data_IF_880833851066
#
_entry.id   IF_880833851066
#
_cell.length_a   1.000
_cell.length_b   1.000
_cell.length_c   1.000
_cell.angle_alpha   90.00
_cell.angle_beta   90.00
_cell.angle_gamma   90.00
#
_symmetry.space_group_name_H-M   'P 1'
#
loop_
_entity.id
_entity.type
_entity.pdbx_description
1 polymer ?
#
# COMPACT_ATOMS: atom_id res chain seq x y z
N UNK A 1 16.66 11.22 2.84
CA UNK A 1 15.63 11.06 2.04
C UNK A 1 14.06 11.76 3.01
N UNK A 2 13.37 13.11 1.93
CA UNK A 2 12.35 13.21 2.68
C UNK A 2 11.18 12.36 2.84
N UNK A 3 10.39 12.77 3.24
CA UNK A 3 8.87 12.09 3.70
C UNK A 3 8.36 11.24 2.53
N UNK A 4 8.30 12.44 1.62
CA UNK A 4 7.73 12.57 0.06
C UNK A 4 8.33 11.11 -0.65
N UNK A 5 9.02 11.05 -0.27
CA UNK A 5 10.11 9.58 -0.67
C UNK A 5 9.99 8.31 -0.11
N UNK A 6 8.92 7.61 -0.93
CA UNK A 6 8.00 6.09 -0.67
C UNK A 6 9.34 5.41 0.35
N UNK A 7 8.75 5.08 1.48
CA UNK A 7 10.14 2.98 1.61
C UNK A 7 11.51 3.80 2.26
N UNK A 8 11.15 5.51 2.31
CA UNK A 8 12.52 5.96 3.31
C UNK A 8 12.10 5.79 5.03
N UNK A 9 13.35 6.05 5.95
CA UNK A 9 12.40 6.13 7.25
C UNK A 9 11.86 7.26 7.48
N UNK A 10 11.38 8.10 6.96
CA UNK A 10 10.54 9.14 7.55
C UNK A 10 9.72 9.23 6.82
N UNK A 11 9.18 8.39 5.54
CA UNK A 11 7.68 8.14 4.96
C UNK A 11 7.30 6.97 6.42
N UNK A 12 8.36 5.94 6.15
CA UNK A 12 7.54 5.04 7.52
C UNK A 12 7.01 5.57 8.92
N UNK A 13 8.35 6.30 9.35
CA UNK A 13 8.04 6.97 10.15
C UNK A 13 6.73 8.15 10.63
N UNK A 14 5.89 8.95 9.77
CA UNK A 14 5.04 9.97 9.26
C UNK A 14 3.82 8.62 9.57
N UNK A 15 4.07 7.70 8.42
CA UNK A 15 2.56 6.36 8.36
C UNK A 15 2.14 6.03 9.38
N UNK A 16 3.12 5.93 10.77
CA UNK A 16 2.67 5.51 11.33
C UNK A 16 2.41 6.16 12.73
N UNK A 17 2.74 7.31 12.75
CA UNK A 17 2.47 8.76 13.49
C UNK A 17 0.79 8.89 12.80
N UNK A 18 0.60 8.45 11.64
CA UNK A 18 -1.18 9.37 11.29
C UNK A 18 -1.51 7.84 12.02
N UNK A 19 -0.96 6.41 11.69
CA UNK A 19 -2.00 5.61 12.15
C UNK A 19 -2.05 5.66 13.58
N UNK A 20 -1.68 6.17 14.53
CA UNK A 20 -1.53 6.43 15.79
C UNK A 20 -2.48 7.61 16.24
N UNK A 21 -2.15 8.26 15.78
CA UNK A 21 -3.29 9.74 15.24
C UNK A 21 -4.69 9.32 15.39
N UNK A 22 -4.89 8.67 14.04
CA UNK A 22 -6.37 8.00 13.72
C UNK A 22 -6.67 7.10 14.71
N UNK A 23 -5.98 6.33 15.89
CA UNK A 23 -6.51 5.14 16.83
C UNK A 23 -7.00 6.16 17.75
N UNK A 24 -6.08 7.13 18.29
CA UNK A 24 -6.63 8.34 19.34
C UNK A 24 -8.02 9.08 19.05
N UNK A 25 -8.05 9.21 17.71
CA UNK A 25 -9.52 9.87 17.06
C UNK A 25 -10.30 8.76 17.12
N UNK A 26 -10.17 8.05 16.79
CA UNK A 26 -11.25 6.66 16.05
C UNK A 26 -11.66 5.91 17.14
N UNK A 27 -10.86 5.77 18.01
CA UNK A 27 -10.87 4.43 19.30
C UNK A 27 -10.25 3.23 18.37
N UNK A 28 -10.06 2.07 18.84
CA UNK A 28 -9.16 0.92 18.45
C UNK A 28 -9.64 0.13 17.45
N UNK A 29 -8.87 -0.17 16.12
CA UNK A 29 -9.56 -0.53 14.86
C UNK A 29 -10.38 -1.97 15.57
N UNK A 30 -11.70 -2.53 15.44
CA UNK A 30 -12.11 -3.67 15.60
C UNK A 30 -11.58 -4.86 14.96
N UNK A 31 -12.25 -4.56 13.25
CA UNK A 31 -12.07 -5.37 12.25
C UNK A 31 -10.76 -5.08 11.35
N UNK A 32 -10.51 -6.45 10.58
CA UNK A 32 -9.64 -6.55 9.80
C UNK A 32 -9.78 -6.76 8.59
N UNK A 33 -10.13 -6.22 7.66
CA UNK A 33 -10.67 -6.20 6.03
C UNK A 33 -9.51 -6.76 5.35
N UNK A 34 -9.26 -7.77 4.89
CA UNK A 34 -7.95 -8.33 3.82
C UNK A 34 -8.87 -8.49 2.09
N UNK A 35 -8.22 -7.95 1.44
CA UNK A 35 -8.45 -7.81 0.13
C UNK A 35 -7.45 -8.72 -0.92
N UNK A 36 -7.91 -9.69 -1.66
CA UNK A 36 -7.27 -10.25 -2.55
C UNK A 36 -7.41 -9.72 -3.75
N UNK A 37 -6.22 -9.89 -4.43
CA UNK A 37 -5.71 -8.68 -5.99
C UNK A 37 -5.14 -10.22 -6.56
N UNK A 38 -5.15 -10.31 -7.62
CA UNK A 38 -4.64 -10.96 -8.80
C UNK A 38 -2.86 -9.94 -8.64
N UNK A 39 -2.29 -10.66 -8.38
CA UNK A 39 -0.92 -10.19 -8.67
C UNK A 39 -0.17 -10.60 -10.17
N UNK A 40 -1.00 -11.41 -11.27
CA UNK A 40 -0.59 -11.93 -12.26
C UNK A 40 -0.79 -10.84 -13.80
N UNK A 41 -1.32 -10.03 -12.88
CA UNK A 41 -2.14 -8.35 -13.36
C UNK A 41 -0.99 -7.77 -14.80
N UNK A 42 -1.25 -7.42 -15.70
CA UNK A 42 -0.01 -7.15 -16.44
C UNK A 42 0.27 -5.59 -15.96
N UNK A 43 -0.92 -4.83 -15.66
CA UNK A 43 -0.15 -3.57 -15.04
C UNK A 43 0.56 -3.95 -13.35
N UNK A 44 0.84 -4.65 -12.95
CA UNK A 44 1.38 -5.27 -11.41
C UNK A 44 2.86 -5.45 -12.29
N UNK A 45 2.92 -6.26 -13.20
CA UNK A 45 4.09 -6.78 -13.99
C UNK A 45 5.07 -6.04 -14.57
N UNK A 46 4.23 -4.85 -15.23
CA UNK A 46 4.54 -3.85 -16.36
C UNK A 46 5.53 -2.88 -15.12
N UNK A 47 5.40 -2.63 -14.00
CA UNK A 47 5.93 -1.79 -13.12
C UNK A 47 6.76 -2.60 -12.27
N UNK A 48 7.44 -4.15 -11.95
CA UNK A 48 8.07 -4.19 -11.21
C UNK A 48 9.24 -4.25 -11.90
N UNK A 49 10.68 -3.92 -11.41
CA UNK A 49 11.93 -4.42 -12.04
C UNK A 49 12.19 -6.33 -12.70
N UNK A 50 13.53 -6.72 -12.98
CA UNK A 50 13.42 -7.81 -13.36
C UNK A 50 13.76 -8.62 -11.78
N UNK A 51 13.19 -9.48 -11.58
CA UNK A 51 13.28 -10.46 -10.12
C UNK A 51 12.38 -9.99 -9.08
N UNK A 52 11.83 -8.73 -8.82
CA UNK A 52 10.89 -8.07 -8.04
C UNK A 52 9.96 -8.98 -8.35
N UNK A 53 9.09 -9.34 -7.16
CA UNK A 53 7.82 -9.45 -6.83
C UNK A 53 6.94 -9.22 -6.43
N UNK A 54 5.57 -8.99 -6.76
CA UNK A 54 4.49 -8.14 -5.94
C UNK A 54 4.38 -7.95 -4.55
N UNK A 55 5.04 -9.06 -4.07
CA UNK A 55 5.02 -8.42 -2.40
C UNK A 55 6.62 -7.62 -1.88
N UNK A 56 7.14 -7.58 -2.54
CA UNK A 56 8.40 -6.50 -2.72
C UNK A 56 7.89 -4.75 -2.97
N UNK A 57 7.03 -4.81 -3.85
CA UNK A 57 6.14 -3.79 -3.99
C UNK A 57 4.88 -3.25 -3.63
N UNK A 58 4.42 -3.60 -2.29
CA UNK A 58 2.97 -3.96 -2.50
C UNK A 58 2.23 -2.59 -2.56
N UNK A 59 2.75 -1.62 -3.17
CA UNK A 59 1.61 -0.29 -3.10
C UNK A 59 1.48 -0.22 -4.70
N UNK A 60 2.35 -0.79 -5.57
CA UNK A 60 2.09 -1.04 -7.02
C UNK A 60 0.60 -2.03 -7.08
N UNK A 61 0.67 -3.06 -6.30
CA UNK A 61 -0.58 -3.65 -6.22
C UNK A 61 -1.50 -3.24 -5.85
N UNK A 62 -1.81 -2.41 -4.83
CA UNK A 62 -2.86 -1.26 -3.98
C UNK A 62 -3.14 -0.58 -5.21
N UNK A 63 -2.37 0.30 -5.51
CA UNK A 63 -2.52 1.43 -6.71
C UNK A 63 -3.27 0.23 -7.95
N UNK A 64 -3.17 -0.48 -8.33
CA UNK A 64 -3.92 -1.08 -9.91
C UNK A 64 -4.89 -1.52 -9.24
N UNK A 65 -5.52 -2.45 -8.00
CA UNK A 65 -6.63 -3.21 -7.54
C UNK A 65 -7.47 -1.69 -7.67
N UNK A 66 -7.21 -0.77 -6.83
CA UNK A 66 -7.84 0.68 -6.83
C UNK A 66 -8.37 1.09 -7.77
N UNK A 67 -7.71 1.18 -9.04
CA UNK A 67 -7.99 1.21 -10.14
C UNK A 67 -8.84 0.47 -11.11
N UNK A 68 -8.33 -0.71 -10.89
CA UNK A 68 -9.41 -2.06 -11.04
C UNK A 68 -11.23 -1.68 -10.43
N UNK A 69 -10.81 -1.24 -9.03
CA UNK A 69 -12.28 -0.68 -8.19
C UNK A 69 -13.05 0.14 -8.91
N UNK A 70 -12.53 1.47 -9.39
CA UNK A 70 -13.05 2.24 -9.77
C UNK A 70 -13.64 2.07 -11.58
N UNK A 71 -13.07 1.09 -12.37
CA UNK A 71 -13.81 0.86 -13.41
C UNK A 71 -14.78 0.19 -13.60
N UNK A 72 -15.55 -0.04 -12.60
CA UNK A 72 -16.70 -1.28 -11.74
C UNK A 72 -17.62 -0.19 -11.18
#
# INVERSE_FOLDING_TARGET
LPASFIGSRRWSSENTADGLALTCVKGTPSYFVTFTCNADWPEIKSCLAPGQSASDIPIIVARVFKQCLQQF
#
